data_IF_020727162243
#
_entry.id   IF_020727162243
#
_cell.length_a   1.000
_cell.length_b   1.000
_cell.length_c   1.000
_cell.angle_alpha   90.00
_cell.angle_beta   90.00
_cell.angle_gamma   90.00
#
_symmetry.space_group_name_H-M   'P 1'
#
loop_
_entity.id
_entity.type
_entity.pdbx_description
1 polymer ?
#
# COMPACT_ATOMS: atom_id res chain seq x y z
N UNK A 1 17.99 -3.56 -6.36
CA UNK A 1 17.21 -2.87 -6.29
C UNK A 1 17.26 -2.80 -4.99
N UNK A 2 17.56 -1.74 -4.71
CA UNK A 2 17.96 -1.08 -3.32
C UNK A 2 16.49 -0.68 -2.44
N UNK A 3 15.95 -1.31 -1.24
CA UNK A 3 15.12 -1.26 -0.71
C UNK A 3 15.87 -0.27 0.30
N UNK A 4 15.35 1.13 0.37
CA UNK A 4 15.76 2.11 1.23
C UNK A 4 15.25 2.11 2.57
N UNK A 5 16.02 1.81 3.77
CA UNK A 5 15.71 2.12 5.37
C UNK A 5 14.41 3.05 5.38
N UNK A 6 13.73 2.51 6.01
CA UNK A 6 12.40 3.12 6.70
C UNK A 6 12.43 4.76 6.94
N UNK A 7 12.36 5.72 6.81
CA UNK A 7 12.69 7.17 7.38
C UNK A 7 11.87 7.54 8.22
N UNK A 8 10.83 6.63 8.26
CA UNK A 8 9.67 7.48 9.18
C UNK A 8 8.99 8.39 8.62
N UNK A 9 9.22 8.60 7.34
CA UNK A 9 8.34 9.24 6.45
C UNK A 9 7.55 8.62 5.66
N UNK A 10 7.18 7.79 5.95
CA UNK A 10 5.75 7.01 5.07
C UNK A 10 4.86 7.77 5.41
N UNK A 11 4.09 8.16 3.97
CA UNK A 11 2.78 9.23 3.81
C UNK A 11 2.19 8.46 2.57
N UNK A 12 1.68 7.85 2.82
CA UNK A 12 0.92 7.00 1.67
C UNK A 12 -0.34 7.73 0.60
N UNK A 13 -0.39 8.10 -0.04
CA UNK A 13 -1.59 8.38 -1.02
C UNK A 13 -2.19 7.79 -2.47
N UNK A 14 -3.43 8.24 -2.56
CA UNK A 14 -3.34 7.43 -3.63
C UNK A 14 -3.36 8.13 -4.92
N UNK A 15 -2.48 7.39 -5.74
CA UNK A 15 -2.29 8.50 -7.13
C UNK A 15 -3.48 7.93 -8.34
N UNK A 16 -3.31 9.22 -9.27
CA UNK A 16 -4.16 9.39 -9.94
C UNK A 16 -3.89 8.28 -11.17
N UNK A 17 -2.68 7.41 -11.51
CA UNK A 17 -2.09 6.53 -12.05
C UNK A 17 -2.57 5.49 -11.91
N UNK A 18 -2.91 4.30 -12.71
CA UNK A 18 -3.17 2.98 -12.10
C UNK A 18 -2.04 2.33 -12.98
N UNK A 19 -1.75 1.18 -12.30
CA UNK A 19 -0.62 0.31 -12.92
C UNK A 19 -1.30 -1.25 -12.87
N UNK A 20 -1.11 -1.60 -14.27
CA UNK A 20 -1.98 -3.11 -14.64
C UNK A 20 -3.29 -2.71 -14.24
N UNK A 21 -3.75 -1.96 -14.40
CA UNK A 21 -5.52 -1.91 -13.95
C UNK A 21 -5.94 -1.64 -12.52
N UNK A 22 -4.80 -1.41 -11.55
CA UNK A 22 -5.10 -1.51 -10.21
C UNK A 22 -4.43 -0.29 -10.11
N UNK A 23 -5.62 0.13 -8.73
CA UNK A 23 -5.33 1.74 -8.16
C UNK A 23 -4.04 1.68 -7.46
N UNK A 24 -2.83 2.50 -7.90
CA UNK A 24 -1.38 3.05 -7.49
C UNK A 24 -0.98 3.75 -6.24
N UNK A 25 -0.44 3.27 -5.32
CA UNK A 25 -0.26 4.12 -4.54
C UNK A 25 1.29 4.18 -4.10
N UNK A 26 1.23 5.41 -3.68
CA UNK A 26 2.99 6.21 -3.93
C UNK A 26 3.06 7.02 -2.33
N UNK A 27 4.23 6.49 -1.73
CA UNK A 27 4.94 7.13 -0.49
C UNK A 27 5.34 8.86 -1.00
N UNK A 28 4.38 9.90 -0.03
CA UNK A 28 4.91 10.96 -0.34
C UNK A 28 6.51 11.04 0.41
N UNK A 29 6.78 10.93 1.00
CA UNK A 29 8.06 10.82 2.06
C UNK A 29 9.35 9.67 1.36
N UNK A 30 8.80 8.50 1.52
CA UNK A 30 10.26 7.70 0.26
C UNK A 30 10.42 7.67 -1.08
N UNK A 31 8.78 7.96 -1.63
CA UNK A 31 9.12 7.38 -2.71
C UNK A 31 8.72 6.25 -3.59
N UNK A 32 8.46 5.00 -2.36
CA UNK A 32 8.13 3.81 -2.72
C UNK A 32 6.47 3.99 -2.93
N UNK A 33 6.24 3.08 -4.19
CA UNK A 33 4.77 2.51 -4.59
C UNK A 33 4.42 1.25 -4.53
N UNK A 34 3.23 1.13 -4.75
CA UNK A 34 2.58 0.06 -4.40
C UNK A 34 1.08 -0.10 -4.94
N UNK A 35 0.66 -1.31 -5.10
CA UNK A 35 -1.03 -2.02 -5.47
C UNK A 35 -1.39 -2.93 -4.67
N UNK A 36 -2.70 -2.71 -4.76
CA UNK A 36 -3.33 -4.41 -4.00
C UNK A 36 -2.17 -5.42 -4.34
N UNK A 37 -2.52 -5.87 -5.68
CA UNK A 37 -1.97 -7.22 -5.76
C UNK A 37 -0.85 -7.61 -5.08
N UNK A 38 0.01 -6.57 -4.60
CA UNK A 38 1.24 -7.11 -3.74
C UNK A 38 0.74 -7.66 -2.37
N UNK A 39 2.09 -8.94 -2.36
CA UNK A 39 1.33 -9.63 -0.73
C UNK A 39 2.24 -8.48 0.33
N UNK A 40 2.28 -7.60 0.20
CA UNK A 40 2.90 -6.63 1.54
C UNK A 40 1.85 -5.28 1.71
N UNK A 41 1.51 -5.04 2.63
CA UNK A 41 0.46 -4.15 3.10
C UNK A 41 1.32 -2.91 3.86
N UNK A 42 1.17 -1.76 2.66
CA UNK A 42 1.82 -0.11 3.08
C UNK A 42 1.29 0.24 4.73
N UNK A 43 2.21 0.80 5.60
CA UNK A 43 2.26 1.37 6.67
C UNK A 43 2.66 2.67 6.43
N UNK A 44 2.06 3.67 7.11
CA UNK A 44 2.19 4.96 7.53
C UNK A 44 3.69 5.37 8.43
N UNK A 45 4.22 6.62 8.77
CA UNK A 45 5.47 6.49 9.87
C UNK A 45 4.64 5.78 10.80
N UNK A 46 3.51 5.86 11.32
CA UNK A 46 3.48 5.75 12.72
C UNK A 46 2.79 4.33 12.68
N UNK A 47 3.34 3.79 11.90
CA UNK A 47 2.46 1.97 11.75
C UNK A 47 1.52 1.62 11.52
N UNK A 48 0.21 2.85 11.00
CA UNK A 48 -1.12 2.38 11.23
C UNK A 48 -1.09 2.04 9.43
N UNK A 49 -2.34 1.16 9.03
CA UNK A 49 -2.47 1.88 7.67
C UNK A 49 -3.52 2.49 6.97
N UNK A 50 -3.07 3.44 5.94
CA UNK A 50 -3.91 4.04 5.82
C UNK A 50 -5.32 3.56 5.47
N UNK A 51 -6.44 4.39 5.77
CA UNK A 51 -7.74 3.76 5.44
C UNK A 51 -7.71 3.50 4.46
N UNK A 52 -8.13 4.22 3.56
CA UNK A 52 -8.12 3.98 1.87
C UNK A 52 -7.40 2.25 1.21
N UNK A 53 -6.09 2.04 2.39
CA UNK A 53 -5.02 0.48 1.55
C UNK A 53 -5.78 -0.31 3.31
N UNK A 54 -6.53 -0.02 4.09
CA UNK A 54 -7.16 -1.17 4.73
C UNK A 54 -8.65 -1.02 4.25
N UNK A 55 -9.27 -0.33 3.22
CA UNK A 55 -10.61 -0.10 2.21
C UNK A 55 -10.26 -1.57 1.21
N UNK A 56 -9.37 -1.30 0.61
CA UNK A 56 -9.29 -2.21 -0.40
C UNK A 56 -8.69 -3.92 0.31
N UNK A 57 -7.62 -3.84 1.40
CA UNK A 57 -7.39 -5.14 1.83
C UNK A 57 -8.42 -5.77 1.93
N UNK A 58 -9.57 -5.28 2.75
CA UNK A 58 -11.37 -5.41 3.40
C UNK A 58 -11.89 -6.16 2.30
N UNK A 59 -12.08 -5.70 1.19
CA UNK A 59 -12.63 -5.78 -0.14
C UNK A 59 -11.95 -6.88 -1.13
N UNK A 60 -10.60 -7.50 -0.83
CA UNK A 60 -10.05 -8.44 -1.52
C UNK A 60 -9.73 -9.60 -0.40
N UNK A 61 -10.67 -9.51 0.99
CA UNK A 61 -10.44 -10.75 1.26
C UNK A 61 -12.30 -11.13 1.69
N UNK A 62 -12.53 -11.60 0.34
CA UNK A 62 -13.62 -12.84 0.50
C UNK A 62 -13.24 -13.64 1.22
N UNK A 63 -13.91 -14.03 2.15
CA UNK A 63 -13.84 -16.11 2.04
C UNK A 63 -12.92 -16.94 1.30
N UNK A 64 -11.79 -16.67 1.01
CA UNK A 64 -10.59 -17.90 0.18
C UNK A 64 -9.53 -17.83 0.87
N UNK A 65 -9.91 -17.73 2.43
CA UNK A 65 -8.45 -18.04 3.38
C UNK A 65 -8.86 -18.66 4.41
N UNK A 66 -9.41 -20.20 4.21
CA UNK A 66 -9.47 -21.15 5.14
C UNK A 66 -8.33 -22.23 4.73
N UNK A 67 -7.51 -22.86 5.25
CA UNK A 67 -6.99 -23.74 5.14
C UNK A 67 -7.23 -25.08 5.66
#
# INVERSE_FOLDING_TARGET
MRVRPCRDLCSWHRTPVERRGEAMFACRGCGSQWVPGEHWTPRDRDGAVPPDILAIRRAEAPEDAAP
#
